data_IF_401329637322
#
_entry.id   IF_401329637322
#
_cell.length_a   1.000
_cell.length_b   1.000
_cell.length_c   1.000
_cell.angle_alpha   90.00
_cell.angle_beta   90.00
_cell.angle_gamma   90.00
#
_symmetry.space_group_name_H-M   'P 1'
#
loop_
_entity.id
_entity.type
_entity.pdbx_description
1 polymer ?
#
# COMPACT_ATOMS: atom_id res chain seq x y z
N UNK A 1 16.32 16.60 13.79
CA UNK A 1 15.28 15.95 12.83
C UNK A 1 14.60 16.56 11.52
N UNK A 2 14.84 16.28 10.75
CA UNK A 2 14.63 17.32 9.41
C UNK A 2 12.85 17.17 9.56
N UNK A 3 12.23 18.68 8.78
CA UNK A 3 10.58 18.13 8.75
C UNK A 3 10.86 17.14 7.92
N UNK A 4 9.48 16.28 7.86
CA UNK A 4 9.12 15.11 6.66
C UNK A 4 9.69 13.90 7.49
N UNK A 5 10.52 14.06 8.66
CA UNK A 5 10.73 12.73 9.55
C UNK A 5 9.79 11.97 9.56
N UNK A 6 9.35 10.80 9.48
CA UNK A 6 8.32 10.03 10.18
C UNK A 6 8.64 9.23 11.91
N UNK A 7 8.31 9.98 12.56
CA UNK A 7 8.41 9.50 14.04
C UNK A 7 7.56 8.87 14.69
N UNK A 8 8.09 7.68 15.62
CA UNK A 8 7.17 7.30 16.53
C UNK A 8 7.32 7.79 17.76
N UNK A 9 5.98 8.05 18.24
CA UNK A 9 5.74 8.96 20.00
C UNK A 9 5.01 7.75 20.73
N UNK A 10 6.20 7.29 21.28
CA UNK A 10 6.10 6.27 22.52
C UNK A 10 4.30 6.51 23.46
N UNK A 11 4.20 8.24 23.98
CA UNK A 11 3.18 8.28 24.69
C UNK A 11 1.55 8.15 24.33
N UNK A 12 1.44 8.20 22.74
CA UNK A 12 0.23 8.23 21.96
C UNK A 12 0.27 6.63 21.53
N UNK A 13 1.04 6.40 21.28
CA UNK A 13 1.12 4.98 20.35
C UNK A 13 0.99 5.02 19.19
N UNK A 14 1.52 6.36 18.37
CA UNK A 14 1.40 7.45 17.07
C UNK A 14 2.47 7.34 16.40
N UNK A 15 2.23 7.55 14.27
CA UNK A 15 3.39 7.98 14.05
C UNK A 15 2.99 9.02 13.29
N UNK A 16 3.91 10.22 13.24
CA UNK A 16 3.68 11.43 12.80
C UNK A 16 4.79 12.25 12.18
N UNK A 17 4.92 12.89 11.11
CA UNK A 17 5.17 13.38 10.47
C UNK A 17 5.83 14.59 11.64
N UNK A 18 6.64 14.73 11.71
CA UNK A 18 8.04 15.56 12.61
C UNK A 18 7.73 17.14 11.53
N UNK A 19 6.90 18.41 11.90
CA UNK A 19 7.01 19.71 11.46
C UNK A 19 8.40 20.72 12.24
N UNK A 20 8.19 20.58 13.11
CA UNK A 20 9.25 21.51 13.82
C UNK A 20 8.98 21.73 15.14
N UNK A 21 10.03 22.68 16.00
CA UNK A 21 10.00 22.96 17.37
C UNK A 21 9.11 23.44 17.82
N UNK A 22 8.07 23.63 18.90
CA UNK A 22 7.53 24.47 19.38
C UNK A 22 7.52 24.78 20.76
N UNK A 23 8.26 25.76 21.44
CA UNK A 23 9.16 25.63 22.65
C UNK A 23 9.84 24.25 23.47
N UNK A 24 9.80 23.89 24.24
CA UNK A 24 9.86 22.64 25.03
C UNK A 24 9.55 21.30 24.22
N UNK A 25 8.87 21.45 22.85
CA UNK A 25 7.75 20.52 22.59
C UNK A 25 7.83 20.80 20.82
N UNK A 26 7.82 19.41 20.25
CA UNK A 26 8.02 19.04 19.05
C UNK A 26 6.36 19.20 18.73
N UNK A 27 6.26 19.70 17.45
CA UNK A 27 4.80 19.42 16.53
C UNK A 27 4.68 18.12 15.58
N UNK A 28 4.17 17.18 16.07
CA UNK A 28 3.59 16.10 15.10
C UNK A 28 2.48 16.27 14.07
N UNK A 29 2.60 15.54 12.91
CA UNK A 29 1.25 15.64 11.76
C UNK A 29 1.09 14.47 11.63
N UNK A 30 -0.11 13.62 11.85
CA UNK A 30 0.00 12.05 11.35
C UNK A 30 0.01 12.28 10.23
N UNK A 31 0.21 11.25 9.64
CA UNK A 31 0.68 10.39 8.38
C UNK A 31 -0.16 10.35 7.44
N UNK A 32 -1.75 10.83 7.50
CA UNK A 32 -3.09 10.74 6.98
C UNK A 32 -3.35 12.04 6.93
N UNK A 33 -2.99 13.03 7.56
CA UNK A 33 -3.86 14.45 7.95
C UNK A 33 -4.08 14.05 9.36
N UNK A 34 -4.62 15.71 9.75
CA UNK A 34 -5.70 15.39 10.21
C UNK A 34 -5.17 16.22 12.00
N UNK A 35 -5.71 16.12 13.31
CA UNK A 35 -4.93 16.93 13.99
C UNK A 35 -4.07 16.55 14.68
N UNK A 36 -2.55 17.94 14.74
CA UNK A 36 -1.42 17.71 14.86
C UNK A 36 -1.67 17.84 16.73
N UNK A 37 -0.32 16.89 17.02
CA UNK A 37 -0.12 17.18 18.25
C UNK A 37 1.38 17.41 18.74
N UNK A 38 1.40 18.13 19.98
CA UNK A 38 2.75 18.17 20.68
C UNK A 38 3.56 16.85 21.32
N UNK A 39 4.23 16.72 21.40
CA UNK A 39 4.96 15.67 21.79
C UNK A 39 6.39 15.76 22.41
N UNK A 40 7.05 15.40 23.61
CA UNK A 40 8.29 15.46 24.58
C UNK A 40 9.72 14.87 23.24
N UNK A 41 10.33 15.90 22.82
CA UNK A 41 11.26 15.29 21.76
C UNK A 41 12.55 14.68 22.62
N UNK A 42 12.29 14.31 23.67
CA UNK A 42 13.30 13.02 24.35
C UNK A 42 12.58 11.96 24.33
N UNK A 43 11.57 11.86 24.16
CA UNK A 43 10.88 10.40 24.07
C UNK A 43 10.15 9.49 22.76
N UNK A 44 10.27 10.75 21.48
CA UNK A 44 10.49 10.06 20.19
C UNK A 44 11.29 9.68 19.87
N UNK A 45 11.10 8.88 18.91
CA UNK A 45 11.95 8.30 18.14
C UNK A 45 11.65 8.36 16.37
N UNK A 46 12.51 8.12 15.54
CA UNK A 46 12.47 7.58 14.06
C UNK A 46 11.73 6.33 14.22
N UNK A 47 10.51 6.67 13.24
CA UNK A 47 9.71 5.08 13.31
C UNK A 47 10.58 4.15 12.64
N UNK A 48 10.26 2.80 13.07
CA UNK A 48 10.70 1.96 12.20
C UNK A 48 10.04 1.70 10.63
N UNK A 49 10.83 0.54 10.06
CA UNK A 49 9.67 0.90 9.13
C UNK A 49 8.08 -0.11 8.77
N UNK A 50 8.23 -0.82 9.47
CA UNK A 50 6.73 -1.44 9.98
C UNK A 50 5.91 -0.34 9.94
N UNK A 51 6.64 0.18 11.50
CA UNK A 51 5.26 1.08 12.25
C UNK A 51 4.75 2.44 11.37
N UNK A 52 5.87 3.04 10.24
CA UNK A 52 5.62 3.62 8.85
C UNK A 52 4.02 3.16 8.43
N UNK A 53 4.88 1.85 7.68
CA UNK A 53 3.84 1.07 6.77
C UNK A 53 2.69 0.97 7.47
N UNK A 54 2.70 1.00 8.77
CA UNK A 54 0.98 0.13 9.89
C UNK A 54 0.65 1.75 9.78
N UNK A 55 1.11 2.88 9.60
CA UNK A 55 0.25 3.91 10.15
C UNK A 55 0.03 4.75 8.74
N UNK A 56 0.53 3.96 7.87
CA UNK A 56 0.11 4.73 6.22
C UNK A 56 -1.26 3.54 5.88
N UNK A 57 -1.39 2.44 6.55
CA UNK A 57 -2.46 1.59 6.07
C UNK A 57 -3.47 2.06 6.99
N UNK A 58 -3.40 2.79 8.31
CA UNK A 58 -3.94 3.47 8.75
C UNK A 58 -4.90 4.48 8.24
N UNK A 59 -3.77 5.78 7.80
CA UNK A 59 -3.75 7.03 7.03
C UNK A 59 -4.94 6.53 5.80
N UNK A 60 -4.92 5.45 5.23
CA UNK A 60 -5.27 5.04 4.03
C UNK A 60 -6.69 4.72 4.23
N UNK A 61 -6.79 3.41 5.50
CA UNK A 61 -8.14 3.48 6.31
C UNK A 61 -9.16 4.39 6.53
N UNK A 62 -8.45 5.80 6.75
CA UNK A 62 -9.22 7.06 7.39
C UNK A 62 -9.37 7.50 6.62
N UNK A 63 -8.98 8.11 5.58
CA UNK A 63 -9.21 8.50 4.27
C UNK A 63 -10.11 7.69 3.36
N UNK A 64 -10.21 6.54 3.60
CA UNK A 64 -11.15 5.70 2.91
C UNK A 64 -12.27 6.04 4.00
N UNK A 65 -12.72 6.66 4.84
CA UNK A 65 -13.76 6.35 5.45
C UNK A 65 -14.26 7.75 5.34
N UNK A 66 -13.69 9.13 4.93
CA UNK A 66 -13.60 10.56 4.50
C UNK A 66 -14.69 10.27 3.05
N UNK A 67 -13.96 9.46 2.18
CA UNK A 67 -14.05 9.46 1.19
C UNK A 67 -15.57 8.66 0.85
N UNK A 68 -15.82 7.88 1.74
CA UNK A 68 -16.86 6.97 2.22
C UNK A 68 -18.49 8.05 3.19
N UNK A 69 -17.83 9.07 3.38
CA UNK A 69 -19.01 10.06 3.37
C UNK A 69 -20.19 9.71 1.93
N UNK A 70 -21.49 9.12 3.36
CA UNK A 70 -22.36 8.82 2.10
C UNK A 70 -22.67 9.99 1.10
N UNK A 71 -22.09 9.95 0.00
CA UNK A 71 -22.95 10.64 -1.17
C UNK A 71 -24.51 11.00 -0.12
N UNK A 72 -24.82 12.38 0.24
CA UNK A 72 -26.36 12.46 0.91
C UNK A 72 -27.21 12.35 -0.52
N UNK A 73 -27.06 12.04 -1.71
CA UNK A 73 -27.60 12.43 -2.70
C UNK A 73 -27.97 10.57 -3.26
N UNK A 74 -26.72 9.59 -2.69
CA UNK A 74 -26.69 8.35 -2.91
C UNK A 74 -28.53 7.19 -1.89
N UNK A 75 -29.04 7.41 -3.09
CA UNK A 75 -30.28 6.35 -2.02
C UNK A 75 -29.31 5.44 -1.40
N UNK A 76 -30.17 4.90 0.10
CA UNK A 76 -29.97 4.18 1.26
C UNK A 76 -30.40 2.94 0.51
N UNK A 77 -29.75 1.70 0.90
CA UNK A 77 -29.57 0.52 0.23
C UNK A 77 -30.67 -0.07 1.19
N UNK A 78 -31.68 -0.90 0.88
CA UNK A 78 -32.24 -1.78 1.97
C UNK A 78 -31.67 -2.50 2.61
N UNK A 79 -31.97 -2.70 3.64
CA UNK A 79 -31.32 -4.27 4.37
C UNK A 79 -31.99 -5.56 4.21
N UNK A 80 -31.27 -6.44 3.26
CA UNK A 80 -32.09 -7.85 2.74
C UNK A 80 -33.08 -8.34 3.67
N UNK A 81 -34.02 -8.78 4.01
CA UNK A 81 -34.94 -9.11 4.77
C UNK A 81 -35.65 -8.13 5.71
N UNK A 82 -35.12 -7.15 5.35
CA UNK A 82 -36.13 -6.05 6.61
C UNK A 82 -37.26 -5.54 5.85
N UNK A 83 -38.47 -5.63 6.26
CA UNK A 83 -39.97 -5.59 5.50
C UNK A 83 -39.61 -4.13 5.74
N UNK A 84 -39.60 -3.41 6.33
CA UNK A 84 -39.30 -2.01 6.78
C UNK A 84 -38.72 -1.12 6.08
N UNK A 85 -37.52 -1.59 5.92
CA UNK A 85 -36.36 -1.08 4.30
C UNK A 85 -36.79 -1.34 3.33
N UNK A 86 -37.53 -2.48 2.95
CA UNK A 86 -38.03 -3.00 1.65
C UNK A 86 -39.10 -1.95 1.86
N UNK A 87 -40.10 -1.89 2.39
CA UNK A 87 -41.56 -0.88 1.66
C UNK A 87 -40.78 0.64 1.46
N UNK A 88 -40.15 1.01 2.49
CA UNK A 88 -39.54 2.02 1.70
C UNK A 88 -38.99 2.42 0.85
N UNK A 89 -38.16 1.33 0.09
CA UNK A 89 -37.36 1.24 -0.63
C UNK A 89 -38.80 1.33 -1.82
N UNK A 90 -39.64 0.35 -1.89
CA UNK A 90 -41.27 0.22 -3.00
C UNK A 90 -41.10 1.87 -2.66
N UNK A 91 -41.57 2.54 -1.79
CA UNK A 91 -42.20 3.64 -1.78
C UNK A 91 -41.23 4.97 -2.44
N UNK A 92 -40.06 4.80 -2.26
CA UNK A 92 -39.12 5.45 -3.33
C UNK A 92 -39.23 5.48 -4.78
N UNK A 93 -39.18 3.85 -5.22
CA UNK A 93 -39.22 3.37 -6.79
C UNK A 93 -40.44 4.12 -7.29
N UNK A 94 -41.50 3.89 -6.53
CA UNK A 94 -42.80 4.74 -6.63
C UNK A 94 -43.17 6.22 -7.25
N UNK A 95 -42.56 6.54 -6.56
CA UNK A 95 -41.96 8.42 -6.40
C UNK A 95 -41.11 8.68 -7.50
N UNK A 96 -40.04 7.77 -7.36
CA UNK A 96 -39.72 7.98 -8.88
C UNK A 96 -40.13 8.04 -10.04
N UNK A 97 -41.09 6.69 -10.55
CA UNK A 97 -41.82 6.61 -11.41
C UNK A 97 -43.01 7.83 -11.38
N UNK A 98 -43.58 8.29 -10.94
CA UNK A 98 -44.82 9.48 -10.34
C UNK A 98 -43.80 10.92 -10.59
N UNK A 99 -42.32 11.13 -10.90
CA UNK A 99 -41.68 12.35 -10.94
C UNK A 99 -41.55 12.87 -9.38
N UNK A 100 -42.14 12.64 -8.47
CA UNK A 100 -42.48 12.89 -7.12
C UNK A 100 -41.29 13.48 -6.23
N UNK A 101 -39.94 14.23 -6.61
CA UNK A 101 -38.76 14.33 -5.97
C UNK A 101 -38.96 14.53 -4.57
N UNK A 102 -40.22 15.12 -4.10
CA UNK A 102 -40.67 15.41 -2.32
C UNK A 102 -40.55 13.75 -2.10
N UNK A 103 -41.29 13.12 -2.50
CA UNK A 103 -41.61 11.72 -1.81
C UNK A 103 -40.34 11.00 -2.00
N UNK A 104 -39.31 11.21 -2.87
CA UNK A 104 -38.43 10.52 -3.24
C UNK A 104 -37.43 10.79 -1.74
N UNK A 105 -36.79 11.99 -1.37
CA UNK A 105 -36.07 12.79 -0.69
C UNK A 105 -36.68 12.25 0.74
N UNK A 106 -38.12 12.13 0.99
CA UNK A 106 -38.75 11.36 1.83
C UNK A 106 -38.42 10.03 2.63
N UNK A 107 -38.87 9.65 1.45
CA UNK A 107 -38.24 7.76 1.27
C UNK A 107 -37.38 7.79 2.13
N UNK A 108 -35.91 8.36 1.34
CA UNK A 108 -34.84 8.11 1.68
C UNK A 108 -34.33 8.87 3.16
N UNK A 109 -34.80 9.94 3.76
CA UNK A 109 -34.68 10.20 4.99
C UNK A 109 -35.05 9.22 5.46
N UNK A 110 -36.20 8.44 5.74
CA UNK A 110 -36.80 7.55 6.76
C UNK A 110 -36.63 6.29 6.39
N UNK A 111 -35.93 5.79 5.21
CA UNK A 111 -34.93 4.49 5.80
C UNK A 111 -33.87 4.82 5.94
N UNK A 112 -32.96 6.17 6.00
CA UNK A 112 -31.62 6.20 6.83
C UNK A 112 -31.75 6.25 8.63
N UNK A 113 -33.01 7.09 8.65
CA UNK A 113 -33.51 7.28 10.18
C UNK A 113 -34.11 5.60 10.62
N UNK A 114 -34.95 5.07 10.13
CA UNK A 114 -34.82 3.44 10.62
C UNK A 114 -33.29 2.67 10.56
N UNK A 115 -32.94 2.37 9.62
CA UNK A 115 -31.65 1.90 9.43
C UNK A 115 -30.53 2.41 10.93
N UNK A 116 -30.46 3.62 11.00
CA UNK A 116 -29.70 4.18 12.24
C UNK A 116 -30.59 3.43 13.77
N UNK A 117 -31.81 3.41 13.79
CA UNK A 117 -32.37 3.12 15.10
C UNK A 117 -32.60 1.14 15.14
N UNK A 118 -32.81 0.79 13.98
CA UNK A 118 -33.11 -1.14 14.06
C UNK A 118 -31.63 -1.53 13.47
N UNK A 119 -30.87 -1.06 12.66
CA UNK A 119 -29.76 -2.05 12.25
C UNK A 119 -28.36 -1.35 12.66
N UNK A 120 -28.40 -0.09 12.98
CA UNK A 120 -26.77 0.29 13.98
C UNK A 120 -26.45 1.47 12.76
N UNK A 121 -26.76 1.28 11.34
CA UNK A 121 -26.55 1.87 10.05
C UNK A 121 -25.63 1.08 9.70
N UNK A 122 -25.73 0.22 8.62
CA UNK A 122 -24.82 0.29 7.36
C UNK A 122 -24.19 0.54 7.03
N UNK A 123 -22.18 0.30 7.09
CA UNK A 123 -21.98 1.25 6.44
C UNK A 123 -21.14 0.53 4.96
N UNK A 124 -21.91 1.37 4.12
CA UNK A 124 -21.76 1.48 2.71
C UNK A 124 -19.85 1.13 2.43
N UNK A 125 -19.70 -0.63 1.69
CA UNK A 125 -19.15 -1.17 1.47
C UNK A 125 -17.78 -1.47 2.17
N UNK A 126 -17.14 -1.54 3.53
CA UNK A 126 -16.28 -0.93 4.18
C UNK A 126 -14.76 -1.77 3.27
N UNK A 127 -14.01 -0.96 3.01
CA UNK A 127 -12.73 -1.40 2.61
C UNK A 127 -11.54 -1.20 3.66
N UNK A 128 -11.54 -2.21 4.56
CA UNK A 128 -10.59 -1.84 5.71
C UNK A 128 -9.54 -2.73 4.97
N UNK A 129 -7.93 -1.76 4.61
CA UNK A 129 -7.11 -2.29 4.56
C UNK A 129 -6.04 -2.53 5.93
N UNK A 130 -5.47 -3.60 5.84
CA UNK A 130 -4.70 -4.62 6.87
C UNK A 130 -3.49 -4.68 6.45
N UNK A 131 -2.36 -3.70 7.18
CA UNK A 131 -0.86 -4.23 7.08
C UNK A 131 -0.43 -5.71 7.37
N UNK A 132 0.20 -6.26 6.13
CA UNK A 132 0.24 -7.80 6.09
C UNK A 132 2.14 -7.96 5.86
N UNK A 133 2.74 -8.04 7.11
CA UNK A 133 4.54 -7.97 6.91
C UNK A 133 4.35 -9.16 5.77
N UNK A 134 5.47 -9.09 5.08
CA UNK A 134 6.03 -9.85 4.01
C UNK A 134 7.67 -9.44 4.03
N UNK A 135 8.41 -11.15 4.08
CA UNK A 135 9.79 -10.94 4.09
C UNK A 135 10.04 -11.91 1.90
N UNK A 136 11.14 -11.25 1.91
CA UNK A 136 11.54 -11.90 0.58
C UNK A 136 12.57 -12.55 0.68
N UNK A 137 12.29 -13.47 0.33
CA UNK A 137 13.42 -15.15 0.49
C UNK A 137 13.66 -15.64 -0.77
N UNK A 138 14.58 -16.18 -1.29
CA UNK A 138 15.11 -16.71 -2.21
C UNK A 138 14.08 -17.83 -2.83
N UNK A 139 14.21 -18.05 -4.05
CA UNK A 139 13.00 -19.59 -4.07
C UNK A 139 13.73 -20.60 -4.50
N UNK A 140 13.87 -21.44 -3.44
CA UNK A 140 14.46 -22.77 -3.98
C UNK A 140 14.02 -23.94 -4.91
N UNK A 141 13.10 -23.14 -5.49
CA UNK A 141 12.36 -23.90 -6.91
C UNK A 141 13.31 -23.59 -8.18
N UNK A 142 14.05 -22.53 -7.92
CA UNK A 142 14.63 -22.45 -9.35
C UNK A 142 15.54 -22.21 -8.83
N UNK A 143 16.35 -22.23 -10.33
CA UNK A 143 17.77 -22.33 -10.51
C UNK A 143 18.51 -20.77 -10.53
N UNK A 144 19.85 -20.55 -9.87
CA UNK A 144 20.40 -19.34 -10.25
C UNK A 144 20.28 -19.57 -12.13
N UNK A 145 20.64 -18.01 -12.64
CA UNK A 145 21.26 -17.84 -13.91
C UNK A 145 22.66 -16.94 -13.99
N UNK A 146 23.75 -17.65 -14.30
CA UNK A 146 24.89 -16.80 -14.47
C UNK A 146 25.24 -16.35 -16.03
N UNK A 147 25.73 -15.24 -16.31
CA UNK A 147 25.54 -14.72 -17.89
C UNK A 147 27.34 -13.76 -18.08
N UNK A 148 27.73 -14.16 -18.60
CA UNK A 148 29.24 -13.31 -18.80
C UNK A 148 28.73 -12.32 -20.56
N UNK A 149 29.68 -10.84 -20.44
CA UNK A 149 29.63 -10.57 -21.68
C UNK A 149 31.12 -9.91 -22.13
N UNK A 150 31.63 -10.08 -23.00
CA UNK A 150 32.80 -10.03 -22.93
C UNK A 150 33.09 -8.04 -23.56
N UNK A 151 33.89 -7.88 -22.66
CA UNK A 151 33.65 -5.94 -22.67
C UNK A 151 35.00 -5.33 -23.05
N UNK A 152 35.89 -6.08 -23.91
CA UNK A 152 36.76 -6.00 -24.59
C UNK A 152 37.05 -5.19 -25.62
N UNK A 153 37.98 -4.33 -25.69
CA UNK A 153 37.65 -3.54 -26.89
C UNK A 153 38.01 -1.96 -26.96
N UNK A 154 38.91 -1.51 -27.05
CA UNK A 154 39.20 -0.15 -27.70
C UNK A 154 38.57 1.05 -27.78
N UNK A 155 37.79 0.52 -28.92
CA UNK A 155 36.72 1.61 -29.54
C UNK A 155 34.93 1.14 -29.29
N UNK A 156 34.43 -0.28 -29.51
CA UNK A 156 33.50 -0.86 -28.96
C UNK A 156 34.11 -1.97 -28.30
N UNK A 157 32.72 -2.30 -27.47
CA UNK A 157 32.74 -3.59 -27.01
C UNK A 157 32.59 -4.67 -27.87
N UNK A 158 33.61 -6.30 -27.67
CA UNK A 158 33.79 -7.27 -28.36
C UNK A 158 32.09 -7.78 -28.80
N UNK A 159 31.38 -7.43 -27.48
CA UNK A 159 29.52 -7.86 -27.39
C UNK A 159 29.67 -9.04 -27.14
N UNK A 160 30.39 -10.35 -27.14
CA UNK A 160 30.27 -11.49 -27.30
C UNK A 160 29.79 -11.90 -25.85
N UNK A 161 28.95 -12.86 -26.07
CA UNK A 161 28.36 -13.69 -24.42
C UNK A 161 28.29 -14.87 -24.72
N UNK A 162 28.21 -15.30 -22.77
CA UNK A 162 28.20 -16.85 -22.61
C UNK A 162 26.68 -17.61 -23.02
N UNK A 163 25.62 -16.52 -23.30
CA UNK A 163 24.27 -16.58 -22.83
C UNK A 163 24.39 -17.03 -21.54
N UNK A 164 22.66 -17.28 -20.94
CA UNK A 164 22.82 -18.16 -19.42
C UNK A 164 23.08 -19.22 -19.30
N UNK A 165 23.49 -19.35 -18.25
CA UNK A 165 24.30 -20.86 -17.87
C UNK A 165 23.79 -20.82 -16.38
N UNK A 166 23.88 -22.17 -15.48
CA UNK A 166 23.03 -22.67 -14.79
C UNK A 166 24.30 -22.71 -13.67
N UNK A 167 25.29 -22.30 -14.23
CA UNK A 167 26.51 -22.42 -13.30
C UNK A 167 27.68 -21.17 -13.06
N UNK A 168 28.51 -20.94 -12.67
CA UNK A 168 29.52 -20.10 -12.28
C UNK A 168 30.47 -20.66 -13.57
N UNK A 169 30.73 -22.01 -13.06
CA UNK A 169 31.96 -22.74 -13.93
C UNK A 169 32.11 -22.77 -15.70
N UNK A 170 30.67 -23.33 -15.96
CA UNK A 170 30.34 -23.03 -17.34
C UNK A 170 30.85 -21.56 -17.85
N UNK A 171 30.56 -20.85 -17.40
CA UNK A 171 30.46 -19.04 -17.89
C UNK A 171 31.91 -18.84 -17.43
N UNK A 172 32.72 -19.20 -16.65
CA UNK A 172 34.45 -19.42 -16.40
C UNK A 172 34.51 -19.86 -17.91
N UNK A 173 34.25 -20.97 -17.94
CA UNK A 173 34.51 -22.10 -19.42
C UNK A 173 34.63 -21.62 -20.22
N UNK A 174 33.10 -20.78 -20.64
CA UNK A 174 33.51 -19.58 -21.87
C UNK A 174 34.27 -18.90 -21.88
N UNK A 175 34.61 -17.70 -21.37
CA UNK A 175 35.81 -17.11 -20.27
C UNK A 175 36.92 -17.03 -21.09
N UNK A 176 37.56 -18.80 -20.58
CA UNK A 176 38.80 -19.38 -20.88
C UNK A 176 38.81 -19.31 -22.51
N UNK A 177 37.63 -19.92 -22.97
CA UNK A 177 38.02 -20.26 -24.27
C UNK A 177 38.30 -18.95 -25.28
N UNK A 178 37.29 -18.07 -25.02
CA UNK A 178 36.72 -16.81 -25.74
C UNK A 178 38.50 -15.86 -25.81
N UNK A 179 39.33 -15.94 -24.10
CA UNK A 179 40.03 -15.41 -24.02
C UNK A 179 41.65 -15.99 -24.92
N UNK A 180 41.33 -17.25 -25.43
CA UNK A 180 42.06 -18.23 -26.00
C UNK A 180 42.11 -17.74 -27.49
N UNK A 181 40.86 -17.61 -27.90
CA UNK A 181 40.39 -17.36 -29.50
C UNK A 181 40.50 -15.80 -29.62
N UNK A 182 40.10 -15.03 -28.39
CA UNK A 182 40.31 -13.37 -29.31
C UNK A 182 41.53 -12.88 -28.34
N UNK A 183 42.25 -13.00 -27.13
CA UNK A 183 42.85 -12.24 -26.90
C UNK A 183 42.35 -11.71 -25.67
N UNK A 184 40.89 -11.58 -25.55
CA UNK A 184 40.05 -10.49 -24.62
C UNK A 184 40.47 -11.05 -23.23
N UNK A 185 40.43 -9.94 -22.26
CA UNK A 185 40.75 -10.06 -21.15
C UNK A 185 39.38 -9.44 -20.12
N UNK A 186 38.71 -8.42 -20.45
CA UNK A 186 37.87 -7.96 -19.32
C UNK A 186 36.28 -8.57 -20.14
N UNK A 187 36.00 -8.78 -19.00
CA UNK A 187 34.01 -9.25 -18.51
C UNK A 187 33.82 -8.50 -17.85
N UNK A 188 32.24 -8.44 -18.20
CA UNK A 188 31.18 -8.53 -17.15
C UNK A 188 30.36 -9.38 -16.85
N UNK A 189 29.89 -9.80 -15.56
CA UNK A 189 28.88 -10.91 -15.43
C UNK A 189 27.47 -10.40 -14.60
N UNK A 190 26.92 -11.26 -15.03
CA UNK A 190 25.25 -10.81 -14.15
C UNK A 190 25.37 -12.32 -13.83
N UNK A 191 24.34 -11.68 -12.67
CA UNK A 191 23.70 -13.27 -12.11
C UNK A 191 22.51 -12.62 -11.15
N UNK A 192 21.14 -13.55 -11.93
CA UNK A 192 19.92 -13.22 -11.40
C UNK A 192 19.54 -15.00 -10.67
N UNK A 193 19.03 -14.54 -9.63
CA UNK A 193 18.38 -15.27 -8.75
C UNK A 193 16.62 -15.28 -8.14
N UNK A 194 15.83 -16.37 -8.09
CA UNK A 194 14.80 -15.65 -8.07
C UNK A 194 13.88 -15.57 -6.64
N UNK A 195 13.33 -14.88 -6.42
CA UNK A 195 12.84 -14.74 -4.74
C UNK A 195 11.01 -14.92 -4.84
N UNK A 196 10.77 -15.36 -3.68
CA UNK A 196 9.46 -15.43 -3.44
C UNK A 196 9.07 -14.52 -2.12
N UNK A 197 7.57 -13.60 -2.25
CA UNK A 197 7.35 -13.13 -1.35
C UNK A 197 6.33 -13.99 0.07
N UNK A 198 6.98 -14.58 1.49
CA UNK A 198 6.56 -14.77 2.58
C UNK A 198 6.04 -14.07 3.48
N UNK A 199 4.57 -14.65 4.08
CA UNK A 199 3.80 -13.92 4.84
C UNK A 199 5.11 -13.98 6.61
N UNK A 200 4.83 -13.05 6.94
CA UNK A 200 5.60 -13.02 8.25
C UNK A 200 4.58 -13.36 9.35
N UNK A 201 4.66 -14.65 9.89
CA UNK A 201 3.87 -15.08 10.95
C UNK A 201 3.96 -14.72 12.63
#
# INVERSE_FOLDING_TARGET
>A
MEPGTLVYDPATGKVGEYQDNTGPYVMLRPAGGGREWQADPARIRVATLEERLRAGVRAANDRSREGLSPDPNRPPVPVSGCAACEELAVRRDQARAAFDGSAVTDANVLLRQHQRKEHGGEPAGRRIFRYVPYSIVQDASALPEYQAYCVSGEVEDCGATSGPRPSPAEVEEWQRRHTQETRHLRYRRSFADYAVLERQG
#
